data_IF_651158356419
#
_entry.id   IF_651158356419
#
_cell.length_a   1.000
_cell.length_b   1.000
_cell.length_c   1.000
_cell.angle_alpha   90.00
_cell.angle_beta   90.00
_cell.angle_gamma   90.00
#
_symmetry.space_group_name_H-M   'P 1'
#
loop_
_entity.id
_entity.type
_entity.pdbx_description
1 polymer ?
#
# COMPACT_ATOMS: atom_id res chain seq x y z
N UNK A 1 8.33 10.02 -2.68
CA UNK A 1 7.47 8.76 -3.23
C UNK A 1 8.74 7.98 -3.89
N UNK A 2 9.76 9.31 -5.38
CA UNK A 2 10.16 7.92 -5.76
C UNK A 2 11.69 7.58 -5.14
N UNK A 3 12.06 8.00 -4.16
CA UNK A 3 13.41 8.11 -3.59
C UNK A 3 12.81 6.81 -2.76
N UNK A 4 12.14 6.65 -2.24
CA UNK A 4 11.97 5.73 -0.88
C UNK A 4 11.24 4.26 -1.54
N UNK A 5 11.15 4.55 -2.94
CA UNK A 5 11.09 3.02 -3.40
C UNK A 5 11.94 2.33 -4.09
N UNK A 6 13.01 3.32 -4.40
CA UNK A 6 14.43 3.18 -4.85
C UNK A 6 15.01 2.70 -3.57
N UNK A 7 14.77 2.55 -2.05
CA UNK A 7 15.43 2.28 -1.07
C UNK A 7 15.06 0.69 -0.48
N UNK A 8 13.32 0.52 -0.92
CA UNK A 8 12.67 -0.65 -1.11
C UNK A 8 13.26 -1.41 -1.76
N UNK A 9 14.40 -2.38 -1.09
CA UNK A 9 15.13 -3.49 -1.77
C UNK A 9 14.15 -4.83 -2.10
N UNK A 10 14.42 -6.04 -2.88
CA UNK A 10 13.81 -6.84 -2.70
C UNK A 10 13.51 -7.50 -1.53
N UNK A 11 12.33 -8.03 -0.81
CA UNK A 11 12.06 -8.61 0.33
C UNK A 11 11.66 -9.52 0.32
N UNK A 12 12.08 -11.33 0.87
CA UNK A 12 11.72 -12.41 0.77
C UNK A 12 10.46 -12.43 1.71
N UNK A 13 9.90 -11.68 2.44
CA UNK A 13 8.94 -11.51 3.65
C UNK A 13 7.27 -10.95 3.20
N UNK A 14 6.58 -11.43 3.75
CA UNK A 14 5.12 -11.45 3.42
C UNK A 14 4.51 -9.92 3.91
N UNK A 15 5.35 -9.53 4.93
CA UNK A 15 4.90 -8.33 6.01
C UNK A 15 5.00 -7.00 5.03
N UNK A 16 4.29 -5.81 5.57
CA UNK A 16 3.88 -4.85 5.34
C UNK A 16 5.38 -3.82 6.00
N UNK A 17 6.24 -3.32 4.66
CA UNK A 17 7.58 -2.41 5.40
C UNK A 17 7.25 -1.03 4.96
N UNK A 18 6.42 -0.64 4.75
CA UNK A 18 5.40 0.76 5.06
C UNK A 18 4.32 0.95 4.89
N UNK A 19 4.20 2.31 5.50
CA UNK A 19 2.47 2.85 5.12
C UNK A 19 2.97 4.12 5.58
N UNK A 20 2.00 4.70 4.74
CA UNK A 20 1.17 5.77 4.08
C UNK A 20 -0.06 6.38 4.61
N UNK A 21 0.24 7.70 5.24
CA UNK A 21 -0.90 7.64 6.06
C UNK A 21 -1.95 8.89 5.28
N UNK A 22 -2.84 8.55 4.85
CA UNK A 22 -3.35 9.46 4.13
C UNK A 22 -4.75 10.10 4.29
N UNK A 23 -5.27 11.41 4.17
CA UNK A 23 -7.17 11.84 4.70
C UNK A 23 -8.04 11.56 4.21
N UNK A 24 -8.12 10.94 3.26
CA UNK A 24 -9.18 10.67 2.43
C UNK A 24 -9.08 9.75 1.50
N UNK A 25 -10.04 8.95 1.15
CA UNK A 25 -10.27 7.59 0.14
C UNK A 25 -9.24 8.01 -1.16
N UNK A 26 -9.83 9.08 -1.37
CA UNK A 26 -9.80 9.59 -2.88
C UNK A 26 -8.30 9.67 -2.96
N UNK A 27 -7.48 10.41 -1.88
CA UNK A 27 -5.85 10.56 -1.93
C UNK A 27 -5.20 9.06 -1.58
N UNK A 28 -5.88 7.88 -1.23
CA UNK A 28 -5.69 6.65 -1.41
C UNK A 28 -5.04 5.77 -2.50
N UNK A 29 -6.56 6.01 -3.62
CA UNK A 29 -6.30 5.72 -4.85
C UNK A 29 -5.11 6.56 -5.58
N UNK A 30 -4.86 7.81 -5.30
CA UNK A 30 -4.59 8.51 -6.49
C UNK A 30 -2.57 7.58 -5.92
N UNK A 31 -2.18 8.16 -4.55
CA UNK A 31 -1.46 7.52 -4.44
C UNK A 31 -0.73 5.86 -4.41
N UNK A 32 -1.74 4.75 -4.81
CA UNK A 32 -1.35 3.72 -5.02
C UNK A 32 -1.46 3.67 -6.41
N UNK A 33 -2.03 4.38 -7.33
CA UNK A 33 -1.40 4.79 -8.90
C UNK A 33 -0.08 5.42 -8.60
N UNK A 34 0.08 6.32 -8.46
CA UNK A 34 1.58 6.71 -8.60
C UNK A 34 2.34 5.82 -7.97
N UNK A 35 2.37 5.28 -7.36
CA UNK A 35 3.26 4.06 -6.52
C UNK A 35 3.17 3.11 -7.79
N UNK A 36 2.64 2.37 -7.94
CA UNK A 36 2.68 1.29 -9.52
C UNK A 36 3.08 2.15 -10.62
N UNK A 37 3.08 3.80 -10.67
CA UNK A 37 3.04 4.18 -12.27
C UNK A 37 4.93 3.85 -11.71
N UNK A 38 5.33 4.35 -10.45
CA UNK A 38 7.50 4.24 -10.95
C UNK A 38 7.25 3.15 -10.52
N UNK A 39 6.83 2.23 -10.03
CA UNK A 39 7.05 0.96 -9.28
C UNK A 39 7.47 0.06 -10.75
N UNK A 40 6.95 0.61 -12.05
CA UNK A 40 6.96 -0.13 -13.06
C UNK A 40 8.31 -1.51 -13.94
N UNK A 41 9.41 -0.86 -12.66
CA UNK A 41 10.44 -1.72 -13.04
C UNK A 41 10.78 -2.40 -11.79
N UNK A 42 9.92 -2.05 -10.77
CA UNK A 42 10.74 -2.66 -9.33
C UNK A 42 9.42 -3.58 -8.97
N UNK A 43 9.63 -5.14 -8.33
CA UNK A 43 8.72 -6.08 -7.63
C UNK A 43 8.36 -5.19 -6.15
N UNK A 44 7.31 -4.44 -6.32
CA UNK A 44 6.76 -4.17 -5.11
C UNK A 44 5.35 -4.32 -4.88
N UNK A 45 4.46 -5.26 -4.17
CA UNK A 45 3.17 -4.94 -3.72
C UNK A 45 2.70 -3.90 -3.29
N UNK A 46 1.96 -3.42 -3.32
CA UNK A 46 1.09 -2.10 -3.09
C UNK A 46 -0.37 -2.70 -2.92
N UNK A 47 -0.99 -1.77 -1.22
CA UNK A 47 -2.17 -2.10 -0.85
C UNK A 47 -3.23 -0.79 -0.59
N UNK A 48 -4.02 -0.37 -1.26
CA UNK A 48 -4.67 0.35 -0.57
C UNK A 48 -5.75 -0.02 0.93
N UNK A 49 -5.95 0.85 1.66
CA UNK A 49 -6.91 0.54 3.01
C UNK A 49 -7.60 1.69 3.32
N UNK A 50 -9.08 1.71 3.19
CA UNK A 50 -10.09 2.44 3.39
C UNK A 50 -11.44 2.34 3.70
N UNK A 51 -12.21 3.23 4.07
CA UNK A 51 -13.15 2.80 4.16
C UNK A 51 -14.35 2.87 2.96
N UNK A 52 -15.54 2.12 3.00
CA UNK A 52 -16.62 1.98 2.14
C UNK A 52 -16.33 0.96 1.22
N UNK A 53 -15.68 -0.10 1.44
CA UNK A 53 -15.28 -1.42 0.55
C UNK A 53 -14.64 -2.55 1.77
N UNK A 54 -15.48 -3.79 1.75
CA UNK A 54 -15.11 -5.06 2.43
C UNK A 54 -14.01 -5.13 2.65
N UNK A 55 -14.17 -5.21 4.30
CA UNK A 55 -12.89 -5.53 5.41
C UNK A 55 -11.97 -6.84 5.21
N UNK A 56 -12.78 -7.51 4.92
CA UNK A 56 -12.36 -8.83 4.70
C UNK A 56 -11.56 -9.23 3.65
N UNK A 57 -12.15 -8.61 2.42
CA UNK A 57 -11.15 -8.40 1.39
C UNK A 57 -9.52 -7.65 1.51
N UNK A 58 -9.15 -6.63 2.00
CA UNK A 58 -8.44 -6.18 2.52
C UNK A 58 -7.72 -6.63 3.40
N UNK A 59 -8.29 -7.08 4.70
CA UNK A 59 -7.59 -8.61 5.51
C UNK A 59 -6.69 -9.58 4.99
N UNK A 60 -7.60 -10.38 3.74
CA UNK A 60 -7.09 -11.39 3.15
C UNK A 60 -6.10 -10.64 2.43
N UNK A 61 -5.68 -9.59 1.57
CA UNK A 61 -5.22 -8.82 0.88
C UNK A 61 -4.19 -8.76 1.80
N UNK A 62 -3.98 -8.42 2.61
CA UNK A 62 -2.43 -8.12 3.78
C UNK A 62 -2.11 -9.60 4.06
N UNK A 63 -2.38 -10.65 4.46
CA UNK A 63 -2.92 -12.14 4.81
C UNK A 63 -1.91 -12.61 3.35
N UNK A 64 -1.87 -12.48 2.71
CA UNK A 64 -2.06 -12.85 0.98
C UNK A 64 -0.27 -12.37 0.96
N UNK A 65 0.12 -10.98 1.65
CA UNK A 65 1.40 -10.55 1.19
C UNK A 65 1.61 -8.67 0.39
N UNK A 66 1.68 -7.99 1.09
CA UNK A 66 1.92 -6.77 0.77
C UNK A 66 3.02 -5.79 0.99
N UNK A 67 3.87 -4.78 0.28
CA UNK A 67 5.03 -4.61 0.79
C UNK A 67 4.99 -3.57 1.14
N UNK A 68 3.73 -2.86 0.68
CA UNK A 68 3.05 -0.59 0.90
C UNK A 68 2.00 -1.04 1.14
N UNK A 69 1.30 0.04 2.43
CA UNK A 69 0.60 -0.23 2.43
C UNK A 69 -0.33 1.22 2.58
N UNK A 70 -1.13 1.65 1.93
CA UNK A 70 -1.85 3.16 2.11
C UNK A 70 -3.09 3.60 2.07
N UNK A 71 -3.10 4.15 3.53
CA UNK A 71 -4.51 3.96 4.30
C UNK A 71 -5.02 5.29 5.06
N UNK A 72 -6.09 5.34 4.77
CA UNK A 72 -6.99 6.36 5.93
C UNK A 72 -6.82 5.96 7.49
N UNK A 73 -6.73 6.64 8.13
CA UNK A 73 -6.15 6.81 9.82
C UNK A 73 -7.55 5.48 10.07
N UNK A 74 -8.78 5.97 9.84
CA UNK A 74 -10.17 5.16 10.65
C UNK A 74 -10.22 3.84 10.05
N UNK A 75 -9.34 4.04 8.59
CA UNK A 75 -9.38 1.92 8.16
C UNK A 75 -8.95 1.57 8.98
N UNK A 76 -7.27 1.81 9.33
CA UNK A 76 -6.25 1.14 9.61
C UNK A 76 -6.08 1.12 11.32
N UNK A 77 -6.90 1.81 12.32
CA UNK A 77 -7.11 1.60 13.32
C UNK A 77 -7.85 0.01 13.70
#
# INVERSE_FOLDING_TARGET
>A
MLPLLHELKYADTLDPRMLILVPTRELVVQVVEQIEAYAAYINVRVLGVYGGTNINTQKKAVTDGVDIIVATPGRFI
#
